data_IF_505930446542
#
_entry.id   IF_505930446542
#
_cell.length_a   1.000
_cell.length_b   1.000
_cell.length_c   1.000
_cell.angle_alpha   90.00
_cell.angle_beta   90.00
_cell.angle_gamma   90.00
#
_symmetry.space_group_name_H-M   'P 1'
#
loop_
_entity.id
_entity.type
_entity.pdbx_description
1 polymer ?
#
# COMPACT_ATOMS: atom_id res chain seq x y z
N UNK A 1 -13.73 -30.75 -2.57
CA UNK A 1 -13.32 -30.00 -1.72
C UNK A 1 -13.73 -28.72 -2.03
N UNK A 2 -14.45 -28.05 -1.50
CA UNK A 2 -14.33 -26.26 -2.05
C UNK A 2 -12.83 -25.52 -1.88
N UNK A 3 -12.60 -24.35 -2.57
CA UNK A 3 -11.60 -23.89 -2.41
C UNK A 3 -11.81 -23.10 -1.10
N UNK A 4 -13.02 -23.14 -0.08
CA UNK A 4 -12.71 -22.86 1.14
C UNK A 4 -12.19 -23.79 2.10
N UNK A 5 -12.49 -25.04 2.07
CA UNK A 5 -12.30 -25.98 2.62
C UNK A 5 -10.83 -26.72 2.08
N UNK A 6 -10.08 -26.38 0.97
CA UNK A 6 -8.53 -26.87 0.52
C UNK A 6 -7.81 -25.65 1.18
N UNK A 7 -8.52 -24.21 1.06
CA UNK A 7 -7.70 -23.10 2.34
C UNK A 7 -7.68 -23.52 3.78
N UNK A 8 -8.99 -23.68 4.23
CA UNK A 8 -8.78 -23.99 5.71
C UNK A 8 -7.57 -25.14 6.15
N UNK A 9 -8.05 -26.21 5.26
CA UNK A 9 -7.21 -27.43 5.08
C UNK A 9 -5.51 -26.90 5.64
N UNK A 10 -5.25 -26.51 4.37
CA UNK A 10 -3.46 -25.78 4.16
C UNK A 10 -3.28 -24.82 4.99
N UNK A 11 -4.50 -23.92 5.19
CA UNK A 11 -3.85 -22.83 6.86
C UNK A 11 -3.95 -23.61 7.84
N UNK A 12 -4.39 -25.00 8.52
CA UNK A 12 -3.73 -25.79 9.57
C UNK A 12 -2.44 -26.43 9.62
N UNK A 13 -1.96 -26.47 8.93
CA UNK A 13 -0.51 -27.35 8.06
C UNK A 13 0.69 -25.67 8.41
N UNK A 14 -0.05 -24.78 8.25
CA UNK A 14 1.31 -23.86 8.48
C UNK A 14 1.86 -23.64 9.82
N UNK A 15 3.04 -23.54 10.17
CA UNK A 15 3.73 -23.31 11.35
C UNK A 15 4.48 -22.38 11.46
N UNK A 16 4.56 -21.30 12.57
CA UNK A 16 5.30 -20.39 12.20
C UNK A 16 6.63 -20.65 12.71
N UNK A 17 7.30 -20.12 12.40
CA UNK A 17 9.15 -20.41 13.13
C UNK A 17 9.56 -19.15 12.85
N UNK A 18 10.67 -18.41 13.57
CA UNK A 18 11.74 -17.51 13.83
C UNK A 18 12.45 -17.65 12.94
N UNK A 19 12.84 -15.85 11.97
CA UNK A 19 13.44 -15.71 10.69
C UNK A 19 14.96 -16.58 11.09
N UNK A 20 15.02 -17.61 9.98
CA UNK A 20 16.65 -18.02 10.28
C UNK A 20 17.52 -16.98 9.64
N UNK A 21 18.64 -16.89 11.00
CA UNK A 21 19.51 -15.96 10.64
C UNK A 21 21.03 -17.03 9.48
N UNK A 22 20.48 -16.09 8.17
CA UNK A 22 21.40 -16.28 7.19
C UNK A 22 22.82 -15.61 7.18
N UNK A 23 23.06 -14.82 7.97
CA UNK A 23 24.12 -14.31 7.79
C UNK A 23 24.47 -12.32 7.19
N UNK A 24 23.22 -12.55 6.38
CA UNK A 24 22.60 -11.36 5.23
C UNK A 24 21.59 -10.26 6.57
N UNK A 25 21.22 -9.14 5.88
CA UNK A 25 20.04 -7.88 6.73
C UNK A 25 19.13 -8.37 7.46
N UNK A 26 18.83 -8.86 8.64
CA UNK A 26 17.44 -9.46 8.69
C UNK A 26 16.45 -8.00 8.38
N UNK A 27 14.90 -8.54 8.58
CA UNK A 27 13.81 -7.61 8.15
C UNK A 27 13.08 -8.09 9.82
N UNK A 28 12.62 -6.91 10.22
CA UNK A 28 11.48 -7.33 11.38
C UNK A 28 10.42 -8.13 10.67
N UNK A 29 9.43 -8.79 11.29
CA UNK A 29 8.24 -9.47 10.60
C UNK A 29 7.48 -8.56 10.44
N UNK A 30 7.62 -7.67 11.25
CA UNK A 30 6.43 -6.16 11.23
C UNK A 30 6.99 -4.93 11.04
N UNK A 31 6.37 -3.98 10.57
CA UNK A 31 6.31 -2.78 10.40
C UNK A 31 5.02 -2.13 10.16
N UNK A 32 4.85 -0.58 11.04
CA UNK A 32 3.79 0.09 10.80
C UNK A 32 3.66 1.42 11.21
N UNK A 33 3.24 2.55 10.58
CA UNK A 33 3.65 4.00 10.60
C UNK A 33 1.89 4.37 10.56
N UNK A 34 2.25 5.73 11.32
CA UNK A 34 0.86 6.44 11.49
C UNK A 34 1.60 7.63 11.01
N UNK A 35 0.67 8.93 10.59
CA UNK A 35 1.53 10.30 10.16
C UNK A 35 0.38 10.51 9.81
N UNK A 36 -0.43 12.42 11.02
CA UNK A 36 -1.50 12.83 10.04
C UNK A 36 -0.57 14.18 10.38
N UNK A 37 -1.70 15.24 9.21
CA UNK A 37 -1.18 16.60 8.74
C UNK A 37 -2.80 16.98 8.05
N UNK A 38 -2.79 17.89 9.13
CA UNK A 38 -3.99 18.88 8.74
C UNK A 38 -5.41 17.70 8.37
N UNK A 39 -6.30 17.95 7.32
CA UNK A 39 -7.04 16.49 6.83
C UNK A 39 -6.89 15.31 6.43
N UNK A 40 -5.49 15.29 6.24
CA UNK A 40 -4.81 13.63 5.43
C UNK A 40 -4.29 12.59 7.11
N UNK A 41 -4.86 12.22 6.73
CA UNK A 41 -3.95 10.75 7.86
C UNK A 41 -3.45 9.68 6.50
N UNK A 42 -2.66 8.62 7.05
CA UNK A 42 -1.54 8.04 6.41
C UNK A 42 -1.30 6.85 7.28
N UNK A 43 -2.09 5.92 7.07
CA UNK A 43 -1.52 4.28 7.82
C UNK A 43 -0.97 3.51 6.79
N UNK A 44 0.14 3.08 7.79
CA UNK A 44 0.73 1.95 6.56
C UNK A 44 1.40 1.02 7.77
N UNK A 45 1.14 -0.26 6.83
CA UNK A 45 1.94 -1.56 7.78
C UNK A 45 1.66 -2.46 6.31
N UNK A 46 3.17 -3.69 7.39
CA UNK A 46 3.28 -4.62 6.71
C UNK A 46 3.92 -5.55 7.48
N UNK A 47 3.18 -7.08 7.21
CA UNK A 47 3.24 -8.21 7.80
C UNK A 47 3.74 -9.32 7.08
N UNK A 48 4.71 -10.24 7.53
CA UNK A 48 5.28 -11.79 7.30
C UNK A 48 4.39 -12.04 7.11
N UNK A 49 4.51 -12.82 5.84
CA UNK A 49 3.52 -13.87 5.40
C UNK A 49 3.30 -15.53 5.79
N UNK A 50 2.08 -15.74 5.55
CA UNK A 50 2.21 -17.01 6.33
C UNK A 50 3.14 -18.73 5.68
N UNK A 51 3.55 -18.11 4.19
CA UNK A 51 4.25 -19.17 3.93
C UNK A 51 6.12 -18.84 4.41
N UNK A 52 6.11 -17.62 4.51
CA UNK A 52 7.25 -17.04 5.25
C UNK A 52 7.42 -17.52 6.60
N UNK A 53 6.40 -16.96 6.97
CA UNK A 53 6.68 -17.92 8.27
C UNK A 53 6.55 -19.15 8.73
N UNK A 54 6.24 -20.01 7.78
CA UNK A 54 6.17 -21.35 7.45
C UNK A 54 8.23 -21.89 7.11
N UNK A 55 7.96 -20.97 6.37
CA UNK A 55 9.83 -21.53 5.79
C UNK A 55 11.14 -20.62 6.84
N UNK A 56 10.69 -19.64 7.75
CA UNK A 56 11.39 -19.23 8.53
C UNK A 56 12.08 -18.14 7.77
N UNK A 57 11.98 -17.89 6.62
CA UNK A 57 12.42 -16.53 5.71
C UNK A 57 11.88 -15.17 6.34
N UNK A 58 12.37 -14.10 6.04
CA UNK A 58 11.82 -12.84 5.98
C UNK A 58 10.71 -12.09 5.50
N UNK A 59 10.36 -11.41 5.67
CA UNK A 59 9.41 -10.25 5.11
C UNK A 59 9.97 -9.83 4.19
N UNK A 60 9.63 -9.62 2.56
CA UNK A 60 9.93 -8.98 1.38
C UNK A 60 9.91 -7.81 1.11
N UNK A 61 8.40 -7.90 1.81
CA UNK A 61 8.18 -6.68 1.37
C UNK A 61 8.68 -5.50 2.22
N UNK A 62 7.96 -4.04 1.24
CA UNK A 62 8.34 -2.88 2.37
C UNK A 62 7.29 -1.28 1.74
N UNK A 63 7.60 -0.56 2.82
CA UNK A 63 6.83 0.53 2.60
C UNK A 63 7.80 1.77 3.13
N UNK A 64 7.22 2.78 2.39
CA UNK A 64 7.89 4.40 3.25
C UNK A 64 6.69 5.02 2.73
N UNK A 65 6.60 6.27 3.91
CA UNK A 65 5.20 7.36 3.80
C UNK A 65 6.21 8.35 4.00
N UNK A 66 6.04 9.61 3.37
CA UNK A 66 6.35 11.44 4.15
C UNK A 66 5.56 11.99 3.70
N UNK A 67 5.59 13.53 4.02
CA UNK A 67 5.06 14.73 3.84
C UNK A 67 5.95 15.25 3.40
N UNK A 68 5.73 16.17 1.78
CA UNK A 68 6.49 17.56 1.31
C UNK A 68 5.67 18.67 1.07
N UNK A 69 5.86 19.88 1.75
CA UNK A 69 4.89 20.91 1.04
C UNK A 69 3.64 20.52 1.10
N UNK A 70 3.02 19.97 2.19
CA UNK A 70 1.35 19.84 2.26
C UNK A 70 0.78 18.76 1.31
N UNK A 71 2.16 17.79 0.49
CA UNK A 71 1.59 16.59 0.05
C UNK A 71 1.90 15.51 0.65
N UNK A 72 0.97 14.26 0.40
CA UNK A 72 1.49 13.19 0.77
C UNK A 72 2.07 12.05 -0.20
N UNK A 73 3.64 11.83 0.09
CA UNK A 73 4.10 10.56 -0.68
C UNK A 73 4.00 9.63 0.25
N UNK A 74 3.69 8.22 -0.90
CA UNK A 74 3.63 6.32 -0.24
C UNK A 74 4.62 5.86 -1.47
N UNK A 75 5.26 5.04 -1.01
CA UNK A 75 5.70 4.15 -1.99
C UNK A 75 6.02 2.80 -1.52
N UNK A 76 5.38 1.54 -1.78
CA UNK A 76 5.54 0.21 -1.67
C UNK A 76 6.05 -0.24 -2.36
N UNK A 77 7.17 -1.48 -2.00
CA UNK A 77 7.74 -2.56 -3.07
C UNK A 77 8.00 -4.03 -2.46
N UNK A 78 7.02 -4.90 -3.41
CA UNK A 78 7.34 -6.62 -2.69
C UNK A 78 8.30 -6.97 -3.28
N UNK A 79 9.03 -7.83 -2.51
CA UNK A 79 10.65 -8.27 -3.16
C UNK A 79 10.30 -10.02 -3.50
N UNK A 80 10.75 -9.76 -4.94
CA UNK A 80 10.62 -11.07 -5.68
C UNK A 80 10.71 -12.30 -4.80
N UNK A 81 10.06 -12.99 -4.12
CA UNK A 81 10.01 -14.20 -3.15
C UNK A 81 11.55 -15.38 -3.65
N UNK A 82 11.74 -15.78 -5.22
CA UNK A 82 12.68 -15.95 -5.33
C UNK A 82 13.85 -15.80 -4.90
N UNK A 83 14.21 -14.45 -4.63
CA UNK A 83 15.24 -14.17 -4.59
C UNK A 83 15.89 -13.17 -3.09
N UNK A 84 17.26 -14.02 -3.23
CA UNK A 84 17.80 -13.98 -1.88
C UNK A 84 18.17 -12.51 -1.79
N UNK A 85 17.84 -11.14 -1.69
CA UNK A 85 18.57 -10.23 -1.56
C UNK A 85 17.19 -8.88 -1.61
N UNK A 86 16.06 -9.93 -1.86
CA UNK A 86 14.87 -8.77 -2.43
C UNK A 86 14.16 -8.13 -1.48
N UNK A 87 14.18 -8.51 -0.35
CA UNK A 87 13.88 -7.46 0.70
C UNK A 87 14.86 -6.08 1.01
N UNK A 88 15.60 -6.50 0.49
CA UNK A 88 16.89 -5.10 0.94
C UNK A 88 16.37 -4.10 -0.61
N UNK A 89 16.39 -4.94 -1.89
CA UNK A 89 15.82 -3.99 -2.91
C UNK A 89 14.77 -3.48 -2.64
N UNK A 90 13.46 -4.23 -2.15
CA UNK A 90 12.51 -3.49 -1.77
C UNK A 90 12.40 -2.18 -1.03
N UNK A 91 13.17 -2.90 0.65
CA UNK A 91 13.52 -0.95 1.30
C UNK A 91 13.89 -0.29 0.83
N UNK A 92 15.90 -0.50 0.21
CA UNK A 92 16.62 0.37 -0.10
C UNK A 92 15.39 1.32 -1.45
N UNK A 93 15.19 0.90 -2.65
CA UNK A 93 14.15 1.33 -3.53
C UNK A 93 13.09 2.43 -3.09
N UNK A 94 12.45 2.28 -1.86
CA UNK A 94 11.36 2.38 -1.12
C UNK A 94 12.23 4.02 -0.68
N UNK A 95 13.29 3.78 0.04
CA UNK A 95 14.05 4.74 0.97
C UNK A 95 14.15 5.51 -0.48
N UNK A 96 14.87 5.14 -1.22
CA UNK A 96 15.65 6.31 -2.10
C UNK A 96 14.42 7.18 -2.54
N UNK A 97 13.34 6.15 -3.25
CA UNK A 97 12.32 7.20 -4.05
C UNK A 97 11.51 8.17 -2.89
N UNK A 98 11.14 8.07 -1.53
CA UNK A 98 10.61 8.57 -1.07
C UNK A 98 11.72 9.84 -0.44
N UNK A 99 13.18 9.81 -0.29
CA UNK A 99 14.21 10.59 -0.31
C UNK A 99 14.12 11.90 -1.18
N UNK A 100 14.29 10.91 -2.82
CA UNK A 100 13.94 11.94 -3.73
C UNK A 100 12.96 13.06 -3.92
N UNK A 101 11.63 12.01 -3.51
CA UNK A 101 10.58 12.98 -4.00
C UNK A 101 10.06 14.25 -2.64
N UNK A 102 10.57 13.90 -1.05
CA UNK A 102 10.85 14.98 -0.23
C UNK A 102 11.56 16.23 -1.29
N UNK A 103 12.64 16.00 -1.11
CA UNK A 103 13.36 16.84 -1.97
C UNK A 103 12.64 17.68 -3.63
N UNK A 104 12.36 16.56 -3.99
CA UNK A 104 11.82 17.25 -5.52
C UNK A 104 10.31 17.86 -5.70
N UNK A 105 9.11 17.38 -4.71
CA UNK A 105 8.63 18.00 -4.29
C UNK A 105 8.41 19.48 -3.76
N UNK A 106 9.23 19.55 -2.52
CA UNK A 106 9.19 21.01 -1.85
C UNK A 106 9.76 21.81 -2.74
N UNK A 107 11.30 21.43 -4.05
CA UNK A 107 11.54 22.18 -4.56
C UNK A 107 10.81 23.04 -5.46
N UNK A 108 10.27 22.00 -6.39
CA UNK A 108 8.65 22.00 -7.07
C UNK A 108 8.07 23.59 -7.04
N UNK A 109 6.74 23.08 -5.58
CA UNK A 109 6.18 23.83 -4.97
C UNK A 109 6.71 25.36 -4.60
N UNK A 110 8.43 24.75 -3.96
CA UNK A 110 9.13 26.49 -3.76
C UNK A 110 9.11 27.36 -4.96
N UNK A 111 9.66 26.99 -6.10
CA UNK A 111 9.58 27.56 -7.66
C UNK A 111 8.83 27.81 -8.23
N UNK A 112 7.42 27.08 -7.64
CA UNK A 112 6.10 27.60 -8.40
C UNK A 112 4.91 27.57 -7.30
N UNK A 113 4.87 28.74 -6.56
CA UNK A 113 3.91 28.75 -5.56
C UNK A 113 1.92 28.38 -6.13
N UNK A 114 2.02 29.06 -7.41
CA UNK A 114 1.10 29.22 -8.00
C UNK A 114 0.36 27.51 -8.57
N UNK A 115 1.20 26.05 -8.29
CA UNK A 115 1.18 24.92 -8.86
C UNK A 115 -0.08 24.73 -7.97
N UNK A 116 -0.24 24.84 -6.90
CA UNK A 116 -1.43 24.58 -6.80
C UNK A 116 -2.61 24.50 -7.25
N UNK A 117 -2.90 26.31 -7.49
CA UNK A 117 -3.86 26.98 -7.97
C UNK A 117 -4.10 26.68 -9.78
N UNK A 118 -2.77 26.14 -10.19
CA UNK A 118 -2.65 25.67 -11.41
C UNK A 118 -3.78 24.28 -11.58
N UNK A 119 -3.11 23.31 -10.51
CA UNK A 119 -3.83 22.09 -10.59
C UNK A 119 -5.46 21.89 -10.03
N UNK A 120 -5.47 23.03 -9.51
CA UNK A 120 -7.22 23.30 -8.92
C UNK A 120 -8.26 24.08 -9.72
N UNK A 121 -7.36 24.41 -10.83
CA UNK A 121 -8.09 25.06 -12.13
C UNK A 121 -9.36 24.24 -13.09
N UNK A 122 -9.56 24.82 -14.32
CA UNK A 122 -9.87 23.48 -15.55
C UNK A 122 -9.62 22.59 -15.59
N UNK A 123 -9.99 21.55 -15.85
CA UNK A 123 -9.19 20.18 -16.09
C UNK A 123 -9.02 19.99 -17.77
N UNK A 124 -9.58 20.46 -18.12
CA UNK A 124 -9.65 21.06 -19.81
C UNK A 124 -8.30 22.51 -20.16
N UNK A 125 -8.24 23.09 -19.05
CA UNK A 125 -7.14 24.45 -19.53
C UNK A 125 -5.88 23.91 -19.72
N UNK A 126 -5.29 25.17 -20.44
CA UNK A 126 -3.31 24.72 -20.49
C UNK A 126 -2.61 24.86 -19.41
N UNK A 127 -3.48 25.58 -18.65
CA UNK A 127 -2.46 25.82 -16.75
C UNK A 127 -2.71 24.28 -16.51
N UNK A 128 -3.88 23.60 -16.30
CA UNK A 128 -3.74 22.30 -15.95
C UNK A 128 -3.13 21.16 -16.44
N UNK A 129 -2.98 21.50 -17.89
CA UNK A 129 -1.95 20.37 -18.35
C UNK A 129 -0.91 20.76 -18.55
N UNK A 130 -0.17 22.03 -18.34
CA UNK A 130 1.06 22.88 -17.79
C UNK A 130 1.49 22.09 -16.57
N UNK A 131 0.33 21.87 -15.44
CA UNK A 131 0.75 21.59 -14.28
C UNK A 131 0.98 20.02 -14.05
N UNK A 132 -0.17 19.45 -15.15
CA UNK A 132 0.24 17.43 -15.09
C UNK A 132 1.71 17.50 -15.37
N UNK A 133 2.34 18.35 -16.39
CA UNK A 133 3.56 17.83 -17.70
C UNK A 133 4.68 18.23 -16.65
N UNK A 134 4.32 19.12 -15.52
CA UNK A 134 5.23 19.27 -13.87
C UNK A 134 5.63 18.42 -12.89
N UNK A 135 4.28 17.58 -12.27
CA UNK A 135 4.15 16.43 -11.85
C UNK A 135 4.42 14.95 -12.37
N UNK A 136 4.05 14.43 -13.46
CA UNK A 136 4.53 13.50 -13.82
C UNK A 136 6.31 13.17 -14.07
N UNK A 137 7.01 13.96 -14.00
CA UNK A 137 8.44 13.55 -14.19
C UNK A 137 9.08 13.55 -12.67
N UNK A 138 8.58 14.06 -11.98
CA UNK A 138 8.14 13.46 -9.97
C UNK A 138 8.73 12.47 -10.00
N UNK A 139 7.23 11.80 -10.31
CA UNK A 139 7.36 9.94 -10.35
C UNK A 139 7.67 9.67 -10.48
N UNK A 140 8.22 9.78 -12.17
CA UNK A 140 9.13 9.01 -13.03
C UNK A 140 10.82 9.05 -12.49
N UNK A 141 11.05 10.27 -12.39
CA UNK A 141 12.54 10.13 -11.62
C UNK A 141 12.70 9.50 -10.24
N UNK A 142 11.34 9.48 -9.16
CA UNK A 142 11.64 9.30 -8.31
C UNK A 142 11.73 7.54 -8.28
N UNK A 143 11.72 6.58 -9.74
CA UNK A 143 11.55 5.46 -10.00
C UNK A 143 13.03 4.95 -10.49
N UNK A 144 13.62 5.98 -11.15
CA UNK A 144 15.21 5.88 -11.33
C UNK A 144 15.90 6.12 -10.42
N UNK A 145 15.54 6.73 -9.02
CA UNK A 145 16.06 7.15 -8.01
C UNK A 145 15.81 5.88 -6.96
N UNK A 146 14.90 5.39 -7.00
CA UNK A 146 14.83 4.04 -6.18
C UNK A 146 15.51 3.44 -6.81
N UNK A 147 15.77 2.68 -8.12
CA UNK A 147 16.84 1.71 -8.80
C UNK A 147 18.51 1.95 -8.48
N UNK A 148 18.35 3.41 -8.58
CA UNK A 148 19.55 4.03 -8.26
C UNK A 148 20.14 3.89 -6.91
N UNK A 149 19.72 3.53 -5.88
CA UNK A 149 19.72 3.18 -4.58
C UNK A 149 19.67 1.22 -4.89
N UNK A 150 19.59 0.69 -4.73
CA UNK A 150 19.32 -0.61 -5.48
C UNK A 150 20.52 -0.81 -6.00
N UNK A 151 20.88 -0.04 -6.73
CA UNK A 151 22.47 -0.36 -7.54
C UNK A 151 23.49 0.19 -6.76
N UNK A 152 23.23 1.22 -5.96
CA UNK A 152 24.51 1.70 -4.78
C UNK A 152 24.38 0.99 -3.71
N UNK A 153 23.04 0.39 -3.37
CA UNK A 153 23.62 -0.86 -2.20
C UNK A 153 23.86 -2.01 -2.67
N UNK A 154 23.88 -2.79 -3.71
CA UNK A 154 24.16 -3.80 -4.70
C UNK A 154 25.41 -3.34 -4.55
N UNK A 155 26.59 -2.37 -5.02
CA UNK A 155 27.68 -2.28 -5.10
C UNK A 155 28.64 -2.08 -3.59
N UNK A 156 27.72 -1.60 -2.63
CA UNK A 156 28.22 -2.01 -1.26
C UNK A 156 28.25 -3.49 -0.85
N UNK A 157 26.86 -4.24 -1.07
CA UNK A 157 27.41 -5.70 -0.78
C UNK A 157 28.22 -6.35 -1.75
N UNK A 158 28.87 -6.36 -3.04
CA UNK A 158 29.64 -6.95 -3.73
C UNK A 158 31.15 -6.29 -3.14
N UNK A 159 31.31 -5.59 -2.41
CA UNK A 159 32.55 -4.98 -1.99
C UNK A 159 32.40 -5.32 -0.70
N UNK A 160 31.79 -6.06 0.35
CA UNK A 160 31.93 -7.00 1.45
C UNK A 160 31.98 -8.33 1.30
N UNK A 161 32.80 -8.52 1.17
CA UNK A 161 33.71 -10.31 1.65
C UNK A 161 33.04 -11.44 2.28
N UNK A 162 32.67 -10.31 3.86
CA UNK A 162 31.71 -11.40 4.68
C UNK A 162 30.33 -11.43 4.27
N UNK A 163 29.40 -10.55 3.97
CA UNK A 163 28.55 -10.61 3.08
C UNK A 163 28.22 -11.89 2.01
N UNK A 164 29.02 -11.87 0.89
CA UNK A 164 29.37 -13.09 0.16
C UNK A 164 29.53 -14.10 0.30
N UNK A 165 30.46 -14.20 1.47
CA UNK A 165 30.62 -15.72 2.10
C UNK A 165 29.53 -16.55 2.68
N UNK A 166 28.32 -15.52 3.22
CA UNK A 166 27.41 -15.91 4.33
C UNK A 166 25.88 -16.01 2.97
N UNK A 167 26.26 -15.40 1.47
CA UNK A 167 26.08 -15.47 0.60
C UNK A 167 26.19 -17.04 -0.18
N UNK A 168 26.86 -17.60 0.15
CA UNK A 168 27.84 -18.29 -0.71
C UNK A 168 28.12 -18.54 -2.11
N UNK A 169 27.53 -17.46 -2.85
CA UNK A 169 28.38 -17.27 -4.23
C UNK A 169 27.80 -15.53 -4.47
N UNK A 170 28.93 -14.82 -5.57
CA UNK A 170 28.83 -13.42 -5.48
C UNK A 170 27.55 -13.33 -5.87
N UNK A 171 26.83 -12.14 -5.67
CA UNK A 171 25.52 -11.60 -5.91
C UNK A 171 25.44 -10.99 -7.05
N UNK A 172 24.30 -11.16 -7.69
CA UNK A 172 23.72 -9.84 -9.19
C UNK A 172 22.55 -9.29 -8.23
N UNK A 173 22.26 -8.47 -9.47
CA UNK A 173 22.10 -7.25 -8.94
C UNK A 173 20.09 -8.24 -9.15
N UNK A 174 19.90 -8.62 -9.91
CA UNK A 174 18.69 -9.79 -9.90
C UNK A 174 18.11 -10.13 -8.72
N UNK A 175 19.23 -10.19 -7.81
CA UNK A 175 18.75 -10.69 -6.37
C UNK A 175 17.58 -9.55 -5.36
N UNK A 176 18.09 -8.47 -5.76
CA UNK A 176 17.37 -7.56 -5.13
C UNK A 176 16.54 -6.96 -6.01
N UNK A 177 15.30 -7.82 -6.95
CA UNK A 177 14.31 -7.49 -7.78
C UNK A 177 13.13 -7.46 -6.66
N UNK A 178 12.47 -6.02 -7.09
CA UNK A 178 11.37 -6.18 -6.22
C UNK A 178 10.21 -5.10 -7.33
N UNK A 179 9.05 -5.00 -6.77
CA UNK A 179 8.68 -3.94 -7.50
C UNK A 179 8.47 -2.31 -7.09
N UNK A 180 7.52 -1.54 -8.24
CA UNK A 180 7.39 -0.19 -7.54
C UNK A 180 6.52 0.10 -7.49
N UNK A 181 6.04 0.70 -6.25
CA UNK A 181 4.43 1.45 -6.88
C UNK A 181 4.91 2.93 -5.94
N UNK A 182 3.94 3.84 -6.17
CA UNK A 182 4.20 5.09 -5.83
C UNK A 182 3.75 5.93 -6.20
N UNK A 183 3.08 7.01 -5.30
CA UNK A 183 1.88 7.96 -5.72
C UNK A 183 2.81 9.53 -4.94
N UNK A 184 2.16 10.62 -5.48
CA UNK A 184 1.79 11.60 -4.80
C UNK A 184 0.52 12.08 -4.58
N UNK A 185 -0.04 12.60 -3.36
CA UNK A 185 -1.37 13.14 -3.46
C UNK A 185 -1.21 14.20 -2.89
N UNK A 186 -1.63 15.66 -3.43
CA UNK A 186 -1.84 16.49 -3.53
C UNK A 186 -3.51 17.31 -3.36
N UNK A 187 -3.43 17.37 -1.68
CA UNK A 187 -4.40 17.78 -1.47
C UNK A 187 -5.02 19.01 -1.94
N UNK A 188 -6.57 19.23 -2.30
CA UNK A 188 -7.11 20.72 -2.97
C UNK A 188 -8.41 21.14 -2.62
N UNK A 189 -8.14 22.33 -2.92
CA UNK A 189 -9.67 23.11 -2.50
C UNK A 189 -10.10 23.50 -3.98
N UNK A 190 -11.25 23.01 -4.43
CA UNK A 190 -11.80 23.27 -6.09
C UNK A 190 -13.00 24.11 -5.62
N UNK A 191 -13.46 25.14 -5.92
CA UNK A 191 -14.75 25.92 -5.31
C UNK A 191 -15.80 25.30 -4.32
N UNK A 192 -14.56 25.58 -2.83
CA UNK A 192 -14.76 25.49 -1.47
C UNK A 192 -15.29 23.50 -1.56
N UNK A 193 -14.85 22.93 -2.13
CA UNK A 193 -15.17 21.33 -2.29
C UNK A 193 -13.67 20.97 -2.41
N UNK A 194 -13.16 19.91 -1.54
CA UNK A 194 -11.94 18.66 -1.08
C UNK A 194 -12.01 17.91 -2.57
N UNK A 195 -10.77 18.13 -3.12
CA UNK A 195 -11.04 17.52 -4.45
C UNK A 195 -9.34 16.99 -3.94
N UNK A 196 -8.64 16.03 -4.66
CA UNK A 196 -7.31 15.26 -4.66
C UNK A 196 -6.77 15.36 -6.45
N UNK A 197 -5.51 16.05 -6.08
CA UNK A 197 -4.62 15.25 -7.28
C UNK A 197 -3.94 14.30 -6.87
N UNK A 198 -3.32 13.22 -7.66
CA UNK A 198 -2.58 12.29 -7.34
C UNK A 198 -1.84 11.96 -8.81
N UNK A 199 -0.87 11.81 -8.79
CA UNK A 199 0.25 11.18 -9.56
C UNK A 199 0.91 10.15 -8.93
N UNK A 200 0.94 8.81 -9.78
CA UNK A 200 1.67 7.68 -9.32
C UNK A 200 2.26 6.72 -10.66
N UNK A 201 2.94 6.20 -10.44
CA UNK A 201 3.66 5.38 -10.78
C UNK A 201 3.65 3.50 -10.19
N UNK A 202 3.65 2.20 -11.70
CA UNK A 202 3.27 1.14 -10.71
C UNK A 202 4.10 0.53 -11.85
N UNK A 203 5.21 -0.38 -11.48
CA UNK A 203 6.00 -1.24 -11.98
C UNK A 203 5.35 -2.70 -11.18
N UNK A 204 5.10 -3.54 -11.46
CA UNK A 204 4.84 -5.13 -11.37
C UNK A 204 3.62 -5.14 -10.60
N UNK A 205 3.27 -5.73 -9.98
CA UNK A 205 1.83 -7.01 -10.11
C UNK A 205 1.92 -5.38 -8.27
N UNK A 206 0.43 -5.91 -7.88
CA UNK A 206 -0.16 -5.33 -6.49
C UNK A 206 -1.12 -4.06 -7.45
N UNK A 207 -1.79 -2.87 -6.33
CA UNK A 207 -2.65 -2.35 -6.78
C UNK A 207 -2.42 -0.75 -6.33
N UNK A 208 -2.79 0.17 -7.05
CA UNK A 208 -2.36 1.36 -6.55
C UNK A 208 -4.32 1.84 -7.20
N UNK A 209 -4.70 2.45 -5.96
CA UNK A 209 -6.19 2.87 -6.70
C UNK A 209 -7.06 4.05 -5.86
N UNK A 210 -7.75 4.81 -5.94
CA UNK A 210 -8.75 5.65 -5.03
C UNK A 210 -9.99 5.25 -5.22
N UNK A 211 -10.50 5.52 -4.12
CA UNK A 211 -11.70 5.72 -4.14
C UNK A 211 -12.57 6.84 -3.64
N UNK A 212 -13.82 7.26 -3.83
CA UNK A 212 -14.84 7.93 -3.09
C UNK A 212 -15.48 7.80 -2.36
N UNK A 213 -15.79 7.65 -1.54
CA UNK A 213 -16.64 6.75 -0.26
C UNK A 213 -18.27 8.07 -0.84
N UNK A 214 -18.60 9.49 -0.88
CA UNK A 214 -19.63 9.26 -1.33
C UNK A 214 -20.20 9.57 -2.76
N UNK A 215 -19.81 8.63 -3.75
CA UNK A 215 -20.03 8.85 -5.39
C UNK A 215 -20.94 7.72 -4.74
N UNK A 216 -21.49 7.12 -5.45
CA UNK A 216 -22.34 6.30 -5.96
C UNK A 216 -21.20 5.26 -6.54
N UNK A 217 -22.24 3.79 -6.64
CA UNK A 217 -21.11 2.34 -6.65
C UNK A 217 -20.48 2.47 -8.31
N UNK A 218 -20.58 3.33 -8.91
CA UNK A 218 -20.19 3.42 -10.47
C UNK A 218 -18.82 4.25 -10.74
N UNK A 219 -18.95 5.01 -9.67
CA UNK A 219 -17.95 6.34 -10.00
C UNK A 219 -17.00 6.25 -8.70
N UNK A 220 -17.25 5.23 -7.43
CA UNK A 220 -16.29 5.61 -6.35
C UNK A 220 -15.25 4.89 -6.43
N UNK A 221 -14.44 4.08 -7.90
CA UNK A 221 -13.65 3.61 -8.07
C UNK A 221 -12.83 4.23 -9.06
N UNK A 222 -11.05 3.95 -8.62
CA UNK A 222 -10.39 4.04 -9.89
C UNK A 222 -9.51 3.68 -9.55
N UNK A 223 -8.33 2.80 -10.79
CA UNK A 223 -6.69 2.55 -10.66
C UNK A 223 -6.36 3.84 -10.40
N UNK A 224 -5.39 3.59 -10.67
CA UNK A 224 -3.99 4.65 -10.48
C UNK A 224 -2.87 4.17 -10.85
N UNK A 225 -2.82 2.57 -11.43
CA UNK A 225 -1.95 1.48 -11.80
C UNK A 225 -2.34 0.74 -12.23
N UNK A 226 -1.99 -0.24 -13.53
CA UNK A 226 -2.03 -1.32 -13.84
C UNK A 226 -0.98 -2.29 -13.89
N UNK A 227 -1.34 -3.44 -13.23
CA UNK A 227 -0.72 -4.27 -13.11
C UNK A 227 0.15 -5.08 -14.33
N UNK A 228 1.03 -5.09 -13.97
CA UNK A 228 1.75 -5.90 -15.40
C UNK A 228 1.97 -7.38 -15.66
N UNK A 229 1.13 -7.73 -16.60
CA UNK A 229 0.61 -8.88 -16.88
C UNK A 229 1.94 -9.19 -17.95
N UNK A 230 3.37 -9.88 -17.47
CA UNK A 230 3.85 -10.60 -18.62
C UNK A 230 3.68 -11.07 -19.45
N UNK A 231 4.03 -10.63 -20.85
CA UNK A 231 4.38 -12.27 -22.29
C UNK A 231 3.46 -13.51 -21.55
N UNK A 232 4.06 -13.86 -20.59
CA UNK A 232 3.06 -14.86 -20.15
C UNK A 232 2.26 -14.95 -18.30
N UNK A 233 1.15 -15.19 -18.32
CA UNK A 233 0.80 -15.02 -16.86
C UNK A 233 1.43 -15.50 -16.27
N UNK A 234 1.56 -14.83 -15.02
CA UNK A 234 2.44 -14.74 -13.97
C UNK A 234 3.75 -14.44 -14.09
N UNK A 235 4.64 -14.09 -14.87
CA UNK A 235 5.55 -12.83 -15.27
C UNK A 235 5.34 -11.53 -14.77
N UNK A 236 5.93 -11.40 -13.37
CA UNK A 236 5.69 -9.92 -12.82
C UNK A 236 7.40 -9.17 -12.98
N UNK A 237 6.99 -7.92 -13.94
CA UNK A 237 8.05 -6.97 -14.39
C UNK A 237 8.69 -6.30 -12.88
N UNK A 238 9.88 -6.47 -12.93
CA UNK A 238 10.66 -5.54 -11.41
C UNK A 238 11.49 -4.48 -12.09
N UNK A 239 11.33 -3.57 -11.19
CA UNK A 239 12.35 -2.06 -10.93
C UNK A 239 13.56 -3.03 -11.69
N UNK A 240 14.37 -2.24 -12.77
CA UNK A 240 15.16 -2.52 -13.54
C UNK A 240 15.34 -0.94 -14.67
N UNK A 241 16.75 -1.04 -15.38
CA UNK A 241 16.46 0.08 -16.33
C UNK A 241 16.07 0.27 -17.30
N UNK A 242 15.31 -1.02 -17.59
CA UNK A 242 14.11 -1.15 -18.78
C UNK A 242 13.06 -0.69 -18.26
N UNK A 243 12.67 -1.04 -17.25
CA UNK A 243 11.44 -0.31 -16.65
C UNK A 243 11.50 1.01 -16.71
N UNK A 244 12.32 1.55 -15.86
CA UNK A 244 12.24 3.12 -15.40
C UNK A 244 12.76 4.00 -16.94
N UNK A 245 13.21 3.36 -18.21
CA UNK A 245 12.93 4.18 -19.55
C UNK A 245 12.20 4.91 -19.90
N UNK A 246 12.42 6.29 -20.10
CA UNK A 246 11.39 7.25 -20.61
C UNK A 246 10.35 7.07 -20.78
N UNK A 247 10.04 6.07 -22.14
CA UNK A 247 9.13 5.45 -22.75
C UNK A 247 7.94 4.73 -22.09
N UNK A 248 8.88 3.79 -21.26
CA UNK A 248 8.30 2.63 -20.40
C UNK A 248 7.36 3.07 -19.39
N UNK A 249 8.54 3.94 -18.61
CA UNK A 249 7.84 4.93 -17.26
C UNK A 249 6.83 5.66 -17.70
N UNK A 250 7.03 6.40 -18.71
CA UNK A 250 6.01 7.56 -18.79
C UNK A 250 4.77 6.70 -19.68
N UNK A 251 4.40 5.34 -19.88
CA UNK A 251 3.27 4.89 -19.91
C UNK A 251 2.88 4.04 -18.34
N UNK A 252 3.70 3.84 -17.78
CA UNK A 252 3.46 3.32 -16.34
C UNK A 252 2.74 4.77 -15.30
N UNK A 253 3.04 5.59 -15.66
CA UNK A 253 2.68 6.83 -15.05
C UNK A 253 1.20 7.18 -15.03
N UNK A 254 0.40 7.61 -14.13
CA UNK A 254 -1.06 8.20 -14.01
C UNK A 254 -1.57 9.46 -13.22
N UNK A 255 -2.39 10.11 -13.77
CA UNK A 255 -2.61 11.35 -13.36
C UNK A 255 -4.02 11.32 -12.91
N UNK A 256 -4.69 11.55 -12.18
CA UNK A 256 -5.89 11.81 -12.00
C UNK A 256 -6.08 13.12 -10.90
N UNK A 257 -7.38 13.43 -11.18
CA UNK A 257 -8.00 14.04 -10.27
C UNK A 257 -9.39 14.15 -9.58
N UNK A 258 -9.80 14.39 -8.56
CA UNK A 258 -11.24 14.35 -8.35
C UNK A 258 -11.67 14.26 -6.80
N UNK A 259 -13.14 13.68 -6.20
CA UNK A 259 -13.11 13.84 -5.32
C UNK A 259 -13.01 12.37 -4.15
N UNK A 260 -11.95 11.74 -4.63
CA UNK A 260 -11.39 10.65 -3.93
C UNK A 260 -10.94 11.00 -2.39
N UNK A 261 -11.83 10.45 -1.53
CA UNK A 261 -11.41 10.61 -0.35
C UNK A 261 -10.20 9.54 0.55
N UNK A 262 -10.25 8.52 -0.58
CA UNK A 262 -8.92 7.30 0.00
C UNK A 262 -8.16 6.82 -1.13
N UNK A 263 -6.82 7.14 -0.88
CA UNK A 263 -5.99 6.47 -1.89
C UNK A 263 -5.12 5.31 -1.33
N UNK A 264 -5.30 4.60 -1.61
CA UNK A 264 -4.13 2.91 -1.18
C UNK A 264 -3.05 2.59 -2.16
N UNK A 265 -2.08 2.12 -1.93
CA UNK A 265 -1.23 1.39 -2.55
C UNK A 265 -1.23 0.06 -1.70
N UNK A 266 -0.89 -1.39 -2.37
CA UNK A 266 -0.90 -2.39 -1.55
C UNK A 266 0.12 -3.23 -2.66
N UNK A 267 0.71 -4.14 -1.83
CA UNK A 267 1.35 -5.79 -2.47
C UNK A 267 0.14 -6.27 -2.86
N UNK A 268 0.99 -7.42 -3.83
CA UNK A 268 0.05 -8.39 -4.36
C UNK A 268 -0.64 -9.14 -3.50
N UNK A 269 -0.06 -9.64 -1.98
CA UNK A 269 -0.32 -10.16 -0.78
C UNK A 269 -1.45 -9.47 -0.44
N UNK A 270 -2.15 -8.46 -0.74
CA UNK A 270 -3.22 -7.68 -0.12
C UNK A 270 -3.95 -7.76 -1.62
N UNK A 271 -3.42 -6.96 -2.65
CA UNK A 271 -4.35 -6.70 -3.87
C UNK A 271 -4.98 -8.16 -4.52
N UNK A 272 -4.38 -9.38 -4.25
CA UNK A 272 -4.81 -10.68 -5.01
C UNK A 272 -6.26 -10.89 -4.49
N UNK A 273 -6.12 -10.87 -2.99
CA UNK A 273 -7.26 -11.52 -2.82
C UNK A 273 -8.88 -10.59 -2.72
N UNK A 274 -8.38 -9.13 -3.21
CA UNK A 274 -9.18 -8.12 -3.78
C UNK A 274 -9.49 -8.17 -5.59
N UNK A 275 -8.99 -9.08 -6.60
CA UNK A 275 -9.56 -9.10 -7.80
C UNK A 275 -10.20 -9.74 -8.11
N UNK A 276 -11.30 -9.65 -8.73
CA UNK A 276 -10.89 -8.43 -9.62
C UNK A 276 -11.27 -7.12 -9.06
N UNK A 277 -10.63 -6.27 -9.56
CA UNK A 277 -10.38 -5.00 -8.96
C UNK A 277 -11.81 -3.82 -8.58
N UNK A 278 -12.65 -4.06 -9.45
CA UNK A 278 -14.28 -3.83 -9.26
C UNK A 278 -14.91 -5.42 -9.43
N UNK A 279 -15.60 -5.22 -8.27
CA UNK A 279 -15.88 -4.34 -7.26
C UNK A 279 -15.30 -4.79 -5.55
N UNK A 280 -14.07 -5.17 -5.86
CA UNK A 280 -13.82 -6.30 -4.76
C UNK A 280 -12.68 -4.65 -3.60
N UNK A 281 -12.11 -4.17 -4.80
CA UNK A 281 -11.48 -2.95 -3.59
C UNK A 281 -12.32 -1.96 -2.51
N UNK A 282 -13.91 -1.58 -3.06
CA UNK A 282 -14.80 -1.36 -2.76
C UNK A 282 -15.03 -2.36 -1.26
N UNK A 283 -14.99 -3.51 -1.43
CA UNK A 283 -15.22 -4.48 0.25
C UNK A 283 -13.86 -4.28 0.93
N UNK A 284 -12.64 -4.48 0.05
CA UNK A 284 -11.12 -3.72 1.12
C UNK A 284 -11.87 -2.93 1.83
N UNK A 285 -12.05 -1.37 0.98
CA UNK A 285 -12.67 -0.21 2.04
C UNK A 285 -13.44 -0.39 2.70
N UNK A 286 -14.34 -1.46 2.49
CA UNK A 286 -15.66 -1.61 3.62
C UNK A 286 -14.48 -2.28 4.90
N UNK A 287 -13.82 -3.62 4.52
CA UNK A 287 -13.37 -4.30 5.77
C UNK A 287 -12.63 -3.40 6.50
N UNK A 288 -12.28 -2.38 5.89
CA UNK A 288 -10.96 -1.41 6.55
C UNK A 288 -11.86 -0.44 7.50
N UNK A 289 -12.89 -0.14 7.44
CA UNK A 289 -13.93 0.22 8.22
C UNK A 289 -15.10 -0.42 9.03
N UNK A 290 -14.93 -1.40 8.85
CA UNK A 290 -15.75 -2.33 9.88
C UNK A 290 -15.30 -2.83 10.84
N UNK A 291 -13.87 -3.06 10.22
CA UNK A 291 -12.45 -3.21 11.29
C UNK A 291 -11.95 -1.78 12.03
N UNK A 292 -12.37 -0.88 12.15
CA UNK A 292 -12.24 0.28 12.71
C UNK A 292 -10.40 1.36 11.93
N UNK A 293 -10.16 1.05 10.80
CA UNK A 293 -8.97 1.34 10.76
C UNK A 293 -9.52 2.54 9.78
N UNK A 294 -10.34 2.42 9.45
CA UNK A 294 -10.46 3.60 8.51
C UNK A 294 -11.86 3.98 9.15
N UNK A 295 -12.41 5.46 9.28
CA UNK A 295 -13.21 5.90 9.92
C UNK A 295 -14.54 5.58 8.87
N UNK A 296 -15.69 5.59 9.49
CA UNK A 296 -16.85 5.26 8.60
C UNK A 296 -17.31 6.88 8.55
N UNK A 297 -17.78 6.96 7.49
CA UNK A 297 -18.72 8.54 6.82
C UNK A 297 -19.40 9.25 8.22
N UNK A 298 -19.23 10.20 8.04
CA UNK A 298 -19.97 10.71 9.00
C UNK A 298 -19.27 10.60 10.66
N UNK A 299 -18.72 9.51 10.76
CA UNK A 299 -18.58 9.64 12.02
C UNK A 299 -17.14 10.44 12.47
N UNK A 300 -17.37 11.06 13.82
CA UNK A 300 -15.91 11.37 14.13
C UNK A 300 -14.99 10.50 14.47
N UNK A 301 -13.35 10.48 14.31
CA UNK A 301 -12.49 9.50 14.44
C UNK A 301 -12.15 10.01 16.25
N UNK A 302 -12.70 8.89 16.75
CA UNK A 302 -12.42 8.53 18.13
C UNK A 302 -11.29 8.32 18.75
N UNK A 303 -10.78 9.62 18.95
CA UNK A 303 -9.43 10.20 19.87
C UNK A 303 -8.95 9.46 21.05
N UNK A 304 -10.52 8.55 21.89
CA UNK A 304 -10.03 7.80 23.07
C UNK A 304 -8.83 7.06 23.14
N UNK A 305 -8.12 7.06 24.27
CA UNK A 305 -6.99 6.45 25.04
C UNK A 305 -7.14 4.74 24.76
N UNK A 306 -5.93 4.31 25.01
CA UNK A 306 -6.20 2.95 24.49
C UNK A 306 -6.93 1.77 25.97
N UNK A 307 -7.78 0.90 25.36
CA UNK A 307 -8.13 -0.20 26.06
C UNK A 307 -8.02 -1.25 25.50
N UNK A 308 -7.78 -2.51 25.95
CA UNK A 308 -7.68 -3.87 25.16
C UNK A 308 -8.39 -3.72 24.20
N UNK A 309 -7.79 -4.07 22.45
CA UNK A 309 -8.82 -4.65 21.66
C UNK A 309 -9.56 -5.68 21.81
N UNK A 310 -11.03 -5.45 22.11
CA UNK A 310 -11.90 -6.62 21.64
C UNK A 310 -12.40 -6.11 20.05
N UNK A 311 -12.05 -6.60 18.99
CA UNK A 311 -12.44 -6.91 17.96
C UNK A 311 -14.15 -7.45 17.80
N UNK A 312 -14.81 -7.25 17.19
CA UNK A 312 -14.93 -5.53 16.76
C UNK A 312 -15.37 -4.47 17.67
N UNK A 313 -15.13 -3.37 17.14
CA UNK A 313 -15.37 -2.31 18.59
C UNK A 313 -16.84 -1.34 17.19
N UNK A 314 -17.26 -2.11 16.37
CA UNK A 314 -18.54 -1.43 16.30
C UNK A 314 -19.87 -1.86 16.97
N UNK A 315 -20.53 -1.06 17.46
CA UNK A 315 -21.98 -1.09 18.12
C UNK A 315 -22.86 -1.72 17.31
N UNK A 316 -23.50 -2.24 17.96
CA UNK A 316 -25.23 -2.86 16.99
C UNK A 316 -25.57 -1.81 16.18
N UNK A 317 -25.82 -0.47 16.67
CA UNK A 317 -25.80 1.06 16.24
C UNK A 317 -24.93 1.56 15.11
N UNK A 318 -23.99 0.98 14.88
CA UNK A 318 -23.35 1.01 13.96
C UNK A 318 -23.27 0.30 12.92
N UNK A 319 -23.90 -0.94 13.41
CA UNK A 319 -23.85 -1.69 12.01
C UNK A 319 -24.98 -1.54 10.95
N UNK A 320 -26.00 -0.50 11.30
CA UNK A 320 -27.32 -0.46 10.67
C UNK A 320 -26.62 0.41 9.83
N UNK A 321 -26.00 1.26 10.28
CA UNK A 321 -25.27 2.75 9.25
C UNK A 321 -24.16 1.42 8.41
N UNK A 322 -23.33 0.83 8.55
CA UNK A 322 -22.13 0.38 7.83
C UNK A 322 -22.81 -0.65 7.18
N UNK A 323 -23.79 -1.47 6.97
CA UNK A 323 -24.43 -2.04 6.36
C UNK A 323 -25.46 -1.10 5.01
N UNK A 324 -25.83 -0.08 5.21
CA UNK A 324 -26.81 0.52 5.14
C UNK A 324 -25.86 1.45 3.85
N UNK A 325 -24.72 2.03 4.41
CA UNK A 325 -23.12 2.13 3.82
C UNK A 325 -22.81 1.34 2.45
N UNK A 326 -22.67 -0.32 2.73
CA UNK A 326 -22.26 -1.03 2.14
C UNK A 326 -23.09 -1.64 1.05
N UNK A 327 -24.39 -0.98 0.90
CA UNK A 327 -25.42 -1.01 -0.14
C UNK A 327 -25.49 -0.09 -0.89
N UNK A 328 -24.85 1.25 -0.70
CA UNK A 328 -24.18 2.35 -1.44
C UNK A 328 -23.60 2.22 -2.13
N UNK A 329 -21.99 1.40 -1.81
CA UNK A 329 -20.78 1.12 -2.22
C UNK A 329 -20.85 0.09 -3.23
N UNK A 330 -21.82 -1.04 -2.74
CA UNK A 330 -21.62 -2.25 -3.44
C UNK A 330 -23.02 -1.98 -5.04
N UNK A 331 -22.41 -3.23 -5.43
CA UNK A 331 -23.98 -3.20 -6.74
C UNK A 331 -25.24 -3.87 -6.31
N UNK A 332 -25.99 -3.93 -6.36
CA UNK A 332 -27.44 -4.66 -5.81
C UNK A 332 -26.85 -5.97 -6.36
N UNK A 333 -27.28 -7.16 -5.44
CA UNK A 333 -27.10 -8.29 -4.72
C UNK A 333 -25.83 -8.87 -4.86
N UNK A 334 -24.96 -8.15 -3.63
CA UNK A 334 -24.05 -8.74 -3.30
C UNK A 334 -24.45 -8.84 -1.51
N UNK A 335 -23.65 -9.92 -1.18
CA UNK A 335 -23.73 -10.26 0.34
C UNK A 335 -23.19 -9.02 0.79
N UNK A 336 -23.86 -8.63 1.38
CA UNK A 336 -23.69 -6.89 2.12
C UNK A 336 -23.19 -7.93 3.97
N UNK A 337 -24.79 -8.45 4.40
CA UNK A 337 -24.07 -9.42 5.66
C UNK A 337 -23.01 -10.17 6.03
N UNK A 338 -22.53 -10.87 4.34
CA UNK A 338 -21.46 -11.24 4.41
C UNK A 338 -20.14 -10.98 5.18
N UNK A 339 -19.53 -9.72 4.89
CA UNK A 339 -18.59 -8.79 5.46
C UNK A 339 -18.79 -8.73 6.79
N UNK A 340 -19.95 -8.07 7.30
CA UNK A 340 -19.89 -8.00 8.59
C UNK A 340 -19.86 -9.38 9.39
N UNK A 341 -20.06 -10.67 8.88
CA UNK A 341 -19.78 -11.86 9.51
C UNK A 341 -18.53 -12.37 9.59
N UNK A 342 -17.57 -11.81 8.03
CA UNK A 342 -15.96 -11.62 7.97
C UNK A 342 -15.15 -10.93 9.05
N UNK A 343 -15.87 -9.87 9.81
CA UNK A 343 -15.13 -9.50 10.68
C UNK A 343 -14.40 -10.01 11.79
N UNK A 344 -13.21 -10.58 11.19
CA UNK A 344 -12.77 -11.65 12.09
C UNK A 344 -12.51 -11.53 12.84
N UNK A 345 -12.73 -12.77 14.13
CA UNK A 345 -12.08 -13.27 14.97
C UNK A 345 -10.51 -13.59 14.61
N UNK A 346 -9.68 -12.39 15.68
CA UNK A 346 -8.67 -12.80 15.07
C UNK A 346 -8.32 -13.60 15.96
N UNK A 347 -7.21 -14.25 14.69
CA UNK A 347 -6.15 -15.70 15.48
C UNK A 347 -5.37 -15.17 16.76
N UNK A 348 -5.55 -16.19 18.12
CA UNK A 348 -5.36 -15.83 18.61
C UNK A 348 -2.90 -15.86 18.66
N UNK A 349 -2.89 -16.62 17.77
CA UNK A 349 -1.07 -16.94 17.97
C UNK A 349 -0.48 -15.71 17.50
N UNK A 350 -1.14 -14.86 16.51
CA UNK A 350 0.09 -13.81 15.82
C UNK A 350 -0.07 -13.08 17.21
N UNK A 351 -0.57 -12.95 18.27
CA UNK A 351 -0.30 -12.23 19.38
C UNK A 351 0.84 -12.53 20.23
N UNK A 352 1.15 -13.62 20.44
CA UNK A 352 2.24 -14.07 20.93
C UNK A 352 3.62 -13.82 19.71
N UNK A 353 3.62 -13.59 18.66
CA UNK A 353 4.26 -13.04 18.01
C UNK A 353 4.65 -11.62 18.82
N UNK A 354 3.68 -10.59 19.08
CA UNK A 354 3.80 -9.07 19.24
C UNK A 354 4.47 -9.08 20.91
N UNK A 355 4.74 -9.72 21.62
CA UNK A 355 4.85 -9.49 22.90
C UNK A 355 2.87 -9.47 23.24
N UNK A 356 2.22 -9.80 23.04
CA UNK A 356 0.80 -9.82 23.63
C UNK A 356 0.04 -8.22 23.63
N UNK A 357 0.74 -6.95 22.96
CA UNK A 357 0.50 -5.70 23.07
C UNK A 357 -0.13 -5.77 21.62
N UNK A 358 -1.40 -5.17 21.34
CA UNK A 358 -2.31 -4.43 20.28
C UNK A 358 -2.55 -3.07 20.38
N UNK A 359 -1.87 -1.88 19.97
CA UNK A 359 -2.46 -1.05 20.26
C UNK A 359 -3.48 -0.67 19.46
N UNK A 360 -4.46 0.46 20.16
CA UNK A 360 -5.64 0.83 19.32
C UNK A 360 -5.47 2.24 18.31
N UNK A 361 -4.00 2.50 17.78
CA UNK A 361 -3.65 3.00 17.27
C UNK A 361 -4.20 2.49 15.86
N UNK A 362 -4.67 3.34 14.33
CA UNK A 362 -5.14 3.23 13.41
C UNK A 362 -4.03 2.17 12.66
N UNK A 363 -2.47 2.39 12.93
CA UNK A 363 -1.66 1.34 12.17
C UNK A 363 -1.52 0.26 13.21
N UNK A 364 -1.69 -0.03 14.05
CA UNK A 364 -1.69 -0.90 14.96
C UNK A 364 -3.20 -2.13 15.08
N UNK A 365 -4.23 -1.66 14.54
CA UNK A 365 -5.06 -1.82 13.87
C UNK A 365 -5.24 -2.57 12.33
N UNK A 366 -4.17 -1.98 11.57
CA UNK A 366 -4.19 -2.14 10.74
C UNK A 366 -2.80 -3.90 9.98
N UNK A 367 -2.51 -3.41 10.85
CA UNK A 367 -1.53 -4.58 11.37
C UNK A 367 -1.47 -5.53 11.90
N UNK A 368 -2.49 -5.58 12.54
CA UNK A 368 -3.72 -6.61 12.94
C UNK A 368 -4.27 -7.34 12.17
N UNK A 369 -5.29 -7.00 11.49
CA UNK A 369 -6.20 -6.99 10.23
C UNK A 369 -5.36 -7.76 9.14
N UNK A 370 -3.56 -6.43 9.05
CA UNK A 370 -2.66 -7.65 7.72
C UNK A 370 -2.67 -9.00 8.46
N UNK A 371 -2.34 -9.13 9.15
CA UNK A 371 -1.65 -10.79 10.39
C UNK A 371 -2.52 -11.41 10.23
N UNK A 372 -3.94 -11.46 10.63
CA UNK A 372 -4.97 -12.06 10.42
C UNK A 372 -6.24 -12.61 9.46
N UNK A 373 -6.11 -11.88 9.08
CA UNK A 373 -7.29 -11.94 7.76
C UNK A 373 -7.23 -12.96 7.07
N UNK A 374 -8.03 -13.91 6.80
CA UNK A 374 -8.24 -15.42 6.06
C UNK A 374 -8.78 -15.07 4.86
N UNK A 375 -8.98 -14.15 4.15
CA UNK A 375 -9.87 -14.27 2.77
C UNK A 375 -8.51 -14.95 1.73
N UNK A 376 -9.45 -15.95 0.79
CA UNK A 376 -9.31 -16.15 -0.12
C UNK A 376 -6.95 -16.77 -0.95
N UNK A 377 -6.24 -16.96 0.67
CA UNK A 377 -5.52 -18.03 -0.28
C UNK A 377 -4.30 -17.22 -1.13
N UNK A 378 -3.91 -16.05 -0.78
CA UNK A 378 -2.83 -15.42 -0.10
C UNK A 378 -1.93 -15.62 0.90
N UNK A 379 -1.37 -16.43 0.71
CA UNK A 379 -0.30 -17.00 1.42
C UNK A 379 1.37 -15.92 1.86
N UNK A 380 1.50 -15.15 0.95
CA UNK A 380 2.17 -14.06 0.95
C UNK A 380 2.40 -12.83 2.00
N UNK A 381 3.68 -12.11 1.78
CA UNK A 381 3.95 -10.76 2.63
C UNK A 381 2.73 -10.32 1.92
N UNK A 382 2.61 -9.22 3.28
CA UNK A 382 1.10 -8.28 2.87
C UNK A 382 1.62 -6.97 3.44
N UNK A 383 1.27 -5.99 2.53
CA UNK A 383 1.98 -4.55 3.08
C UNK A 383 0.52 -3.52 1.86
N UNK A 384 0.17 -2.70 3.34
CA UNK A 384 -0.96 -1.71 2.01
C UNK A 384 -0.39 -0.34 3.29
N UNK A 385 -0.52 0.63 2.58
CA UNK A 385 -0.67 1.83 2.76
C UNK A 385 -2.29 2.22 2.48
N UNK A 386 -3.00 3.46 3.24
CA UNK A 386 -3.93 3.97 3.10
C UNK A 386 -3.55 5.27 3.41
N UNK A 387 -3.85 6.37 2.56
CA UNK A 387 -4.28 7.98 2.69
C UNK A 387 -5.53 8.54 2.85
N UNK A 388 -5.85 8.27 3.81
CA UNK A 388 -7.26 8.90 4.36
C UNK A 388 -7.43 10.85 4.41
N UNK A 389 -8.16 11.11 3.39
CA UNK A 389 -8.37 12.05 2.59
C UNK A 389 -9.49 13.24 3.63
N UNK A 390 -10.20 12.24 4.06
CA UNK A 390 -11.50 12.74 4.69
C UNK A 390 -11.58 13.48 5.81
N UNK A 391 -10.38 13.44 7.09
CA UNK A 391 -10.63 13.81 8.60
C UNK A 391 -10.99 14.85 8.36
N UNK A 392 -11.69 15.11 9.20
CA UNK A 392 -11.98 16.49 9.83
C UNK A 392 -11.01 17.30 10.30
N UNK A 393 -10.67 18.48 10.49
CA UNK A 393 -9.67 18.76 11.01
C UNK A 393 -10.12 18.97 13.20
#
# INVERSE_FOLDING_TARGET
>A
LSDREIMQHTASIWRYRTVIEDGTELHTEFHSKYARSGRVSVIGARARGKKHKHEGTNCDDWFETAESAGCVIAVVSDGAGSKPLSRIGARVSCEGAVEYLKGAVSGLFEKQPELRDKLSGDMSGDDFMTACGQMAPLIQNAARAALDAVVKKYASICSDKAYIASLGREPVLSDMAGTFLAAVVVPLEVNGQHENFVVSAQIGDGCICAIDRNSGHENCFKLLGEADSGAFSGETDFLSAKTVSEDVIARKTRISRGKSDIVMLMSDGVADDYFPAQPNMKRLCLDLMLNGILPMPGGKADHQPPEPIRFPSVSPDQRSVALQYAKQLLSDGEDVDSLWDRRGELAPWSLDSWGGFIGKRPQDKLLTWLDNYNERGSFDDRTLVVIDLSTEE
#
